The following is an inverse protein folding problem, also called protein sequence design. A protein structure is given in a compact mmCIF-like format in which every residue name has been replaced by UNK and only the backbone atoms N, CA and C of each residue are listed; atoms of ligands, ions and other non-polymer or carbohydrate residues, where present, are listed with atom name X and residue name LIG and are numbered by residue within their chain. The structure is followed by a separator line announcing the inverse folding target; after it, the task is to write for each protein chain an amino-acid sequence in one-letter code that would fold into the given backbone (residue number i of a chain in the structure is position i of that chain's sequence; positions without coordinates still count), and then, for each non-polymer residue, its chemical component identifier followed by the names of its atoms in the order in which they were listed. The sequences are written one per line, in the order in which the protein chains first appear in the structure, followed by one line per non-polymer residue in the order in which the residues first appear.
data_IF_965389894812
#
_entry.id   IF_965389894812
#
_cell.length_a   1.000
_cell.length_b   1.000
_cell.length_c   1.000
_cell.angle_alpha   90.00
_cell.angle_beta   90.00
_cell.angle_gamma   90.00
#
_symmetry.space_group_name_H-M   'P 1'
#
loop_
_entity.id
_entity.type
_entity.pdbx_description
1 polymer ?
#
# COMPACT_ATOMS: atom_id res chain seq x y z
N UNK A 1 -30.65 -41.36 19.27
CA UNK A 1 -30.68 -40.00 18.42
C UNK A 1 -29.20 -39.25 18.27
N UNK A 2 -28.90 -38.74 16.98
CA UNK A 2 -27.73 -37.94 17.27
C UNK A 2 -28.04 -36.39 17.26
N UNK A 3 -27.17 -36.00 18.81
CA UNK A 3 -27.25 -35.12 18.54
C UNK A 3 -25.71 -34.44 18.56
N UNK A 4 -25.21 -34.09 17.41
CA UNK A 4 -24.24 -33.29 17.37
C UNK A 4 -24.25 -32.16 17.34
N UNK A 5 -24.36 -31.41 18.30
CA UNK A 5 -24.58 -29.83 18.65
C UNK A 5 -22.50 -29.28 18.04
N UNK A 6 -22.78 -29.18 17.30
CA UNK A 6 -21.31 -28.34 16.97
C UNK A 6 -20.87 -27.19 17.43
N UNK A 7 -19.79 -27.22 18.48
CA UNK A 7 -19.06 -26.43 19.64
C UNK A 7 -17.93 -25.96 18.69
N UNK A 8 -18.41 -25.57 17.85
CA UNK A 8 -17.10 -24.56 16.66
C UNK A 8 -17.79 -23.65 15.80
N UNK A 9 -18.51 -22.53 16.59
CA UNK A 9 -19.31 -21.59 15.60
C UNK A 9 -19.09 -20.46 16.42
N UNK A 10 -17.98 -20.15 17.43
CA UNK A 10 -17.66 -19.17 17.87
C UNK A 10 -16.32 -18.54 17.51
N UNK A 11 -15.69 -18.68 17.04
CA UNK A 11 -14.66 -17.34 16.50
C UNK A 11 -15.09 -17.08 15.13
N UNK A 12 -16.14 -16.12 15.58
CA UNK A 12 -16.56 -15.46 14.06
C UNK A 12 -15.46 -14.14 14.17
N UNK A 13 -14.65 -14.36 12.94
CA UNK A 13 -13.67 -13.24 12.40
C UNK A 13 -14.22 -12.15 12.02
N UNK A 14 -14.23 -11.18 13.18
CA UNK A 14 -14.51 -9.69 13.06
C UNK A 14 -13.30 -9.07 11.41
N UNK A 15 -13.85 -9.34 10.40
CA UNK A 15 -13.03 -8.84 9.05
C UNK A 15 -13.22 -7.17 9.25
N UNK A 16 -12.22 -6.55 10.15
CA UNK A 16 -12.12 -5.46 10.17
C UNK A 16 -11.85 -4.33 8.41
N UNK A 17 -12.98 -3.97 7.98
CA UNK A 17 -13.04 -2.81 7.02
C UNK A 17 -12.52 -1.80 7.35
N UNK A 18 -11.05 -1.61 6.90
CA UNK A 18 -10.51 -0.40 7.69
C UNK A 18 -10.21 0.11 6.01
N UNK A 19 -10.25 1.62 6.10
CA UNK A 19 -10.03 2.35 4.90
C UNK A 19 -8.86 1.63 4.19
N UNK A 20 -8.33 2.06 2.91
CA UNK A 20 -7.48 1.40 1.95
C UNK A 20 -7.24 2.88 1.36
N UNK A 21 -5.45 2.70 0.99
CA UNK A 21 -5.34 3.49 0.33
C UNK A 21 -4.31 3.57 -0.58
N UNK A 22 -4.50 3.55 -1.73
CA UNK A 22 -3.41 3.51 -2.98
C UNK A 22 -2.01 3.65 -2.77
N UNK A 23 -0.85 2.66 -3.13
CA UNK A 23 0.34 3.02 -3.26
C UNK A 23 0.84 4.15 -3.91
N UNK A 24 1.53 5.37 -3.91
CA UNK A 24 1.86 6.08 -4.52
C UNK A 24 2.85 5.86 -5.61
N UNK A 25 3.49 4.90 -5.18
CA UNK A 25 4.62 4.31 -6.34
C UNK A 25 4.11 2.96 -7.12
N UNK A 26 3.43 2.01 -7.06
CA UNK A 26 2.77 1.47 -7.48
C UNK A 26 1.55 0.84 -8.07
N UNK A 27 0.57 1.71 -7.29
CA UNK A 27 -0.73 1.90 -7.39
C UNK A 27 -1.58 0.75 -6.85
N UNK A 28 -0.99 -0.20 -5.94
CA UNK A 28 -1.24 -1.38 -4.68
C UNK A 28 -2.21 -0.62 -3.91
N UNK A 29 -3.18 -1.29 -3.53
CA UNK A 29 -4.18 -0.68 -2.63
C UNK A 29 -3.86 -1.55 -1.26
N UNK A 30 -3.24 -0.74 -0.28
CA UNK A 30 -2.94 -1.17 1.27
C UNK A 30 -3.89 -0.87 2.67
N UNK A 31 -3.86 -1.36 3.68
CA UNK A 31 -4.72 -0.57 4.48
C UNK A 31 -3.94 0.26 4.91
N UNK A 32 -5.04 1.45 5.64
CA UNK A 32 -4.31 2.53 5.80
C UNK A 32 -3.01 2.24 7.22
N UNK A 33 -4.17 1.44 8.35
CA UNK A 33 -3.00 1.33 8.95
C UNK A 33 -1.60 0.10 9.08
N UNK A 34 -1.50 -0.17 7.71
CA UNK A 34 -0.22 -0.84 7.09
C UNK A 34 0.66 0.46 6.14
N UNK A 35 -0.19 0.99 5.56
CA UNK A 35 1.08 2.36 4.49
C UNK A 35 1.98 3.14 4.97
N UNK A 36 3.03 2.80 4.86
CA UNK A 36 4.13 3.56 5.50
C UNK A 36 4.28 5.09 4.62
N UNK A 37 4.88 6.17 5.49
CA UNK A 37 4.96 7.43 4.29
C UNK A 37 6.25 7.79 4.56
N UNK A 38 6.71 8.58 3.63
CA UNK A 38 7.66 8.76 3.10
C UNK A 38 8.21 10.30 2.28
N UNK A 39 8.69 11.20 2.83
CA UNK A 39 8.80 12.58 2.17
C UNK A 39 9.36 12.23 0.86
N UNK A 40 8.32 13.07 -0.35
CA UNK A 40 8.71 12.63 -2.00
C UNK A 40 8.02 13.93 -2.46
N UNK A 41 8.87 14.71 -3.00
CA UNK A 41 9.17 16.06 -4.05
C UNK A 41 7.78 17.45 -3.01
N UNK A 42 8.46 17.43 -1.88
CA UNK A 42 8.10 18.34 -0.78
C UNK A 42 6.78 17.84 -0.02
N UNK A 43 6.09 16.69 -0.59
CA UNK A 43 4.57 15.62 0.35
C UNK A 43 5.27 14.59 0.69
N UNK A 44 4.39 14.80 2.11
CA UNK A 44 4.26 13.12 2.38
C UNK A 44 3.14 12.03 1.99
N UNK A 45 4.10 11.31 1.08
CA UNK A 45 3.01 9.94 -0.14
C UNK A 45 3.21 8.43 0.90
N UNK A 46 1.94 8.45 0.64
CA UNK A 46 1.64 6.90 1.45
C UNK A 46 1.81 5.78 0.09
N UNK A 47 2.76 4.40 0.90
CA UNK A 47 3.30 3.72 0.12
C UNK A 47 3.16 2.17 1.09
N UNK A 48 2.77 1.07 -0.16
CA UNK A 48 2.07 0.00 0.44
C UNK A 48 2.96 -0.46 1.35
N UNK A 49 4.64 -0.92 1.27
CA UNK A 49 5.50 -1.88 1.24
C UNK A 49 6.55 -0.85 1.64
N UNK A 50 7.71 -1.53 2.48
CA UNK A 50 9.22 -0.85 2.63
C UNK A 50 10.03 -1.11 0.93
N UNK A 51 9.58 -1.87 0.26
CA UNK A 51 10.27 -1.67 -1.17
C UNK A 51 9.94 -0.51 -1.80
N UNK A 52 8.75 -0.35 -1.34
CA UNK A 52 8.07 0.96 -2.46
C UNK A 52 8.94 2.42 -1.40
N UNK A 53 9.15 2.41 -0.54
CA UNK A 53 9.47 3.31 0.25
C UNK A 53 10.95 3.71 -0.32
N UNK A 54 11.51 2.40 -0.44
CA UNK A 54 13.15 2.48 -0.58
C UNK A 54 13.56 3.33 -2.00
N UNK A 55 12.37 2.67 -2.66
CA UNK A 55 12.76 2.88 -4.49
C UNK A 55 11.70 4.80 -4.59
N UNK A 56 11.23 5.18 -3.19
CA UNK A 56 11.07 6.64 -3.66
C UNK A 56 11.81 7.43 -2.51
N UNK A 57 12.79 6.74 -1.64
CA UNK A 57 13.85 7.59 -0.97
C UNK A 57 14.82 7.42 -1.67
N UNK A 58 15.46 6.32 -2.59
CA UNK A 58 15.87 6.48 -3.48
C UNK A 58 16.30 7.63 -4.42
N UNK A 59 14.95 7.87 -5.31
CA UNK A 59 14.74 8.96 -6.15
C UNK A 59 14.88 10.08 -5.33
N UNK A 60 14.19 10.17 -4.28
CA UNK A 60 14.28 11.75 -3.66
C UNK A 60 15.73 11.86 -3.20
N UNK A 61 16.76 10.95 -3.11
CA UNK A 61 18.25 11.07 -2.65
C UNK A 61 19.03 11.25 -3.51
N UNK A 62 18.98 10.92 -4.87
CA UNK A 62 19.32 11.19 -6.03
C UNK A 62 19.04 12.45 -6.76
N UNK A 63 17.96 13.28 -6.42
CA UNK A 63 17.39 14.16 -6.99
C UNK A 63 16.79 13.87 -8.33
N UNK A 64 15.88 12.63 -8.77
CA UNK A 64 15.99 11.82 -10.11
C UNK A 64 14.34 12.29 -10.37
N UNK A 65 13.78 13.07 -9.09
CA UNK A 65 12.27 13.13 -8.93
C UNK A 65 11.36 13.58 -10.00
N UNK A 66 12.18 14.79 -10.86
CA UNK A 66 11.47 15.07 -12.30
C UNK A 66 11.72 13.70 -13.58
N UNK A 67 12.44 13.17 -13.56
CA UNK A 67 12.51 11.75 -14.24
C UNK A 67 11.36 10.93 -13.73
N UNK A 68 11.55 10.46 -12.40
CA UNK A 68 10.29 9.55 -11.94
C UNK A 68 8.90 10.21 -12.49
N UNK A 69 8.61 11.42 -12.18
CA UNK A 69 7.76 11.84 -12.67
C UNK A 69 7.08 11.55 -14.06
N UNK A 70 8.03 12.24 -15.01
CA UNK A 70 8.20 11.53 -16.37
C UNK A 70 7.72 10.16 -16.53
N UNK A 71 8.81 9.52 -16.17
CA UNK A 71 8.28 8.39 -16.63
C UNK A 71 7.06 7.73 -16.58
N UNK A 72 6.32 8.27 -15.14
CA UNK A 72 5.02 8.35 -14.62
C UNK A 72 3.66 8.42 -15.78
N UNK A 73 4.08 9.57 -16.20
CA UNK A 73 3.19 9.74 -17.16
C UNK A 73 3.10 9.74 -18.65
N UNK A 74 4.54 8.91 -18.95
CA UNK A 74 4.35 8.36 -20.09
C UNK A 74 3.58 7.38 -20.69
N UNK A 75 2.40 7.18 -21.93
CA UNK A 75 1.55 5.97 -21.92
C UNK A 75 2.64 4.49 -22.20
N UNK A 76 2.70 3.86 -20.67
CA UNK A 76 3.34 2.38 -20.69
C UNK A 76 2.90 1.78 -21.99
N UNK A 77 4.00 1.70 -23.02
CA UNK A 77 4.00 1.18 -23.88
C UNK A 77 4.19 0.10 -23.71
N UNK A 78 3.15 -1.10 -22.81
CA UNK A 78 3.52 -2.52 -23.07
C UNK A 78 2.23 -3.17 -23.46
#
# INVERSE_FOLDING_TARGET
MRVLTSMFDWFGLGKSSGARIACYHCGETARESQVLYVPFNGQQQPVCCRGCLTILKTVEKNLLTDAYLAERQAPSGK
#
